data_IF_601880353781
#
_entry.id   IF_601880353781
#
_cell.length_a   1.000
_cell.length_b   1.000
_cell.length_c   1.000
_cell.angle_alpha   90.00
_cell.angle_beta   90.00
_cell.angle_gamma   90.00
#
_symmetry.space_group_name_H-M   'P 1'
#
loop_
_entity.id
_entity.type
_entity.pdbx_description
1 polymer ?
#
# COMPACT_ATOMS: atom_id res chain seq x y z
N UNK A 1 -46.69 -49.71 -41.75
CA UNK A 1 -45.57 -50.03 -40.64
C UNK A 1 -44.70 -49.39 -40.29
N UNK A 2 -44.01 -49.15 -39.05
CA UNK A 2 -43.32 -48.46 -38.16
C UNK A 2 -41.95 -47.06 -39.12
N UNK A 3 -42.34 -46.03 -38.33
CA UNK A 3 -41.80 -45.05 -37.71
C UNK A 3 -41.75 -44.52 -36.66
N UNK A 4 -40.23 -44.86 -35.85
CA UNK A 4 -39.98 -43.41 -35.03
C UNK A 4 -38.45 -44.21 -34.37
N UNK A 5 -37.38 -43.04 -34.99
CA UNK A 5 -36.25 -42.91 -34.28
C UNK A 5 -35.71 -41.40 -34.75
N UNK A 6 -35.71 -40.53 -34.34
CA UNK A 6 -34.64 -39.17 -33.67
C UNK A 6 -35.40 -38.34 -33.01
N UNK A 7 -34.55 -38.35 -32.25
CA UNK A 7 -33.97 -37.18 -31.57
C UNK A 7 -33.91 -37.38 -29.96
N UNK A 8 -32.55 -37.39 -29.94
CA UNK A 8 -31.56 -37.06 -28.86
C UNK A 8 -30.40 -36.94 -28.98
N UNK A 9 -29.69 -35.81 -29.61
CA UNK A 9 -28.47 -35.05 -29.43
C UNK A 9 -28.05 -33.82 -29.69
N UNK A 10 -28.72 -32.93 -28.66
CA UNK A 10 -28.62 -31.59 -28.31
C UNK A 10 -28.60 -31.29 -26.76
N UNK A 11 -27.77 -31.08 -26.16
CA UNK A 11 -27.40 -30.17 -24.86
C UNK A 11 -26.33 -30.58 -24.19
N UNK A 12 -25.16 -30.48 -24.90
CA UNK A 12 -23.81 -30.57 -24.56
C UNK A 12 -22.87 -29.26 -24.87
N UNK A 13 -23.23 -28.06 -25.18
CA UNK A 13 -22.70 -27.16 -25.64
C UNK A 13 -22.89 -26.00 -24.83
N UNK A 14 -23.82 -25.81 -23.43
CA UNK A 14 -24.14 -24.85 -22.63
C UNK A 14 -22.93 -24.62 -21.59
N UNK A 15 -21.96 -25.58 -21.22
CA UNK A 15 -21.71 -25.78 -20.08
C UNK A 15 -20.15 -24.56 -19.69
N UNK A 16 -19.46 -24.46 -21.34
CA UNK A 16 -18.11 -23.71 -21.09
C UNK A 16 -17.95 -22.12 -21.11
N UNK A 17 -19.32 -21.59 -21.61
CA UNK A 17 -18.82 -19.89 -21.09
C UNK A 17 -18.94 -19.28 -20.21
N UNK A 18 -19.14 -19.86 -19.01
CA UNK A 18 -19.14 -19.56 -17.24
C UNK A 18 -18.08 -19.67 -16.91
N UNK A 19 -16.81 -20.51 -17.37
CA UNK A 19 -15.71 -20.46 -16.92
C UNK A 19 -14.46 -19.48 -17.21
N UNK A 20 -15.26 -18.55 -17.87
CA UNK A 20 -13.52 -17.80 -18.63
C UNK A 20 -13.63 -16.19 -17.75
N UNK A 21 -15.12 -16.17 -17.12
CA UNK A 21 -14.78 -14.66 -16.44
C UNK A 21 -13.90 -14.72 -14.89
N UNK A 22 -14.52 -16.30 -14.10
CA UNK A 22 -13.63 -16.70 -12.66
C UNK A 22 -12.07 -16.31 -12.92
N UNK A 23 -11.27 -16.35 -13.66
CA UNK A 23 -9.99 -16.38 -13.94
C UNK A 23 -9.63 -15.25 -14.19
N UNK A 24 -10.38 -13.71 -14.50
CA UNK A 24 -9.85 -12.36 -14.54
C UNK A 24 -9.07 -11.98 -13.08
N UNK A 25 -8.59 -11.61 -12.76
CA UNK A 25 -7.86 -10.77 -11.53
C UNK A 25 -8.07 -9.02 -12.26
N UNK A 26 -8.53 -8.11 -11.78
CA UNK A 26 -8.26 -6.53 -11.97
C UNK A 26 -7.61 -5.96 -10.60
N UNK A 27 -6.55 -5.81 -11.01
CA UNK A 27 -6.04 -5.40 -9.22
C UNK A 27 -5.16 -3.55 -9.66
N UNK A 28 -5.52 -2.89 -8.41
CA UNK A 28 -5.65 -1.40 -8.38
C UNK A 28 -4.07 -0.88 -7.70
N UNK A 29 -3.53 0.18 -8.57
CA UNK A 29 -2.03 0.49 -7.38
C UNK A 29 -2.03 1.94 -7.78
N UNK A 30 -2.02 2.43 -6.43
CA UNK A 30 -1.35 3.66 -6.52
C UNK A 30 -0.03 4.19 -6.96
N UNK A 31 0.70 5.30 -7.01
CA UNK A 31 2.14 5.58 -7.54
C UNK A 31 2.82 4.90 -6.47
N UNK A 32 4.19 3.77 -6.54
CA UNK A 32 4.81 3.34 -5.92
C UNK A 32 5.07 2.20 -6.59
N UNK A 33 6.35 1.16 -5.85
CA UNK A 33 7.10 -0.09 -6.37
C UNK A 33 5.96 -1.37 -6.19
N UNK A 34 4.75 -1.32 -5.84
CA UNK A 34 4.13 -2.22 -5.40
C UNK A 34 3.77 -2.92 -6.64
N UNK A 35 2.97 -2.20 -8.09
CA UNK A 35 2.98 -2.79 -9.29
C UNK A 35 4.14 -3.65 -9.99
N UNK A 36 5.40 -3.58 -9.96
CA UNK A 36 6.53 -3.69 -10.63
C UNK A 36 6.79 -5.41 -9.81
N UNK A 37 7.01 -4.50 -8.59
CA UNK A 37 7.09 -5.96 -7.18
C UNK A 37 5.91 -7.05 -7.63
N UNK A 38 4.60 -6.98 -8.06
CA UNK A 38 3.48 -7.86 -8.27
C UNK A 38 3.53 -8.46 -9.59
N UNK A 39 3.59 -7.57 -10.81
CA UNK A 39 4.32 -8.07 -11.89
C UNK A 39 4.76 -8.82 -12.56
N UNK A 40 6.85 -8.85 -11.21
CA UNK A 40 7.14 -9.47 -11.73
C UNK A 40 7.92 -10.50 -11.20
N UNK A 41 7.34 -10.12 -9.43
CA UNK A 41 7.03 -11.34 -8.38
C UNK A 41 6.01 -12.51 -8.65
N UNK A 42 4.89 -11.93 -8.39
CA UNK A 42 3.74 -12.47 -7.85
C UNK A 42 2.98 -13.23 -9.07
N UNK A 43 2.92 -12.51 -10.64
CA UNK A 43 1.86 -12.49 -11.51
C UNK A 43 2.31 -13.71 -12.37
N UNK A 44 3.69 -13.81 -13.00
CA UNK A 44 3.84 -14.97 -13.15
C UNK A 44 3.43 -16.60 -12.52
N UNK A 45 3.45 -16.79 -11.12
CA UNK A 45 2.81 -17.75 -10.43
C UNK A 45 0.88 -17.67 -10.64
N UNK A 46 0.19 -16.80 -10.99
CA UNK A 46 -0.81 -16.49 -10.92
C UNK A 46 -1.16 -16.88 -12.73
N UNK A 47 -0.81 -16.48 -13.66
CA UNK A 47 -0.37 -16.86 -14.66
C UNK A 47 -0.39 -18.69 -14.88
N UNK A 48 0.62 -19.17 -14.09
CA UNK A 48 0.65 -20.23 -14.58
C UNK A 48 -0.86 -21.09 -13.77
N UNK A 49 -1.08 -20.72 -13.03
CA UNK A 49 -2.73 -20.87 -12.58
C UNK A 49 -3.74 -21.12 -13.27
N UNK A 50 -3.70 -20.53 -15.02
CA UNK A 50 -4.52 -20.20 -15.52
C UNK A 50 -5.07 -18.57 -15.36
N UNK A 51 -4.83 -17.81 -14.52
CA UNK A 51 -4.92 -16.58 -14.87
C UNK A 51 -5.23 -14.98 -15.15
N UNK A 52 -5.90 -14.43 -15.58
CA UNK A 52 -5.59 -13.14 -16.49
C UNK A 52 -5.96 -12.23 -15.76
N UNK A 53 -4.86 -11.15 -15.72
CA UNK A 53 -4.24 -10.35 -14.55
C UNK A 53 -4.27 -8.75 -15.61
N UNK A 54 -5.11 -7.85 -14.93
CA UNK A 54 -5.26 -6.51 -15.47
C UNK A 54 -4.88 -5.41 -14.63
N UNK A 55 -4.46 -4.71 -14.88
CA UNK A 55 -3.59 -3.71 -14.27
C UNK A 55 -4.35 -2.25 -14.14
N UNK A 56 -4.71 -1.64 -12.75
CA UNK A 56 -5.33 -0.46 -13.34
C UNK A 56 -4.72 0.77 -12.00
N UNK A 57 -3.88 1.57 -12.41
CA UNK A 57 -3.50 2.83 -12.14
C UNK A 57 -4.91 4.06 -11.48
N UNK A 58 -4.60 4.12 -10.21
CA UNK A 58 -5.24 4.88 -9.40
C UNK A 58 -4.46 6.35 -8.84
N UNK A 59 -4.81 7.45 -8.88
CA UNK A 59 -4.68 8.12 -8.12
C UNK A 59 -4.48 8.55 -6.53
N UNK A 60 -5.76 8.07 -6.09
CA UNK A 60 -6.19 8.60 -5.06
C UNK A 60 -6.62 7.21 -4.49
N UNK A 61 -6.31 7.04 -3.05
CA UNK A 61 -6.64 5.90 -2.08
C UNK A 61 -7.65 5.66 -1.62
N UNK A 62 -8.77 6.27 -1.65
CA UNK A 62 -10.33 6.17 -1.47
C UNK A 62 -11.19 5.72 -2.89
N UNK A 63 -10.67 6.18 -3.89
CA UNK A 63 -11.20 5.43 -5.38
C UNK A 63 -10.78 3.81 -5.24
N UNK A 64 -9.70 3.63 -5.25
CA UNK A 64 -9.36 2.21 -5.85
C UNK A 64 -9.92 1.24 -4.26
N UNK A 65 -10.28 1.91 -2.68
CA UNK A 65 -10.89 1.23 -1.69
C UNK A 65 -12.09 1.00 -2.36
N UNK A 66 -13.03 2.25 -2.79
CA UNK A 66 -14.65 1.95 -3.18
C UNK A 66 -14.44 1.25 -4.63
N UNK A 67 -13.44 0.73 -5.40
CA UNK A 67 -13.50 0.09 -6.27
C UNK A 67 -13.56 -1.65 -6.02
N UNK A 68 -12.67 -1.87 -4.98
CA UNK A 68 -12.52 -2.58 -4.60
C UNK A 68 -13.94 -3.41 -3.78
N UNK A 69 -14.21 -2.55 -2.93
CA UNK A 69 -15.97 -2.54 -2.43
C UNK A 69 -16.77 -3.00 -3.42
N UNK A 70 -16.96 -2.56 -4.27
CA UNK A 70 -18.56 -2.77 -5.52
C UNK A 70 -17.48 -3.73 -6.28
N UNK A 71 -16.52 -4.59 -6.18
CA UNK A 71 -16.02 -5.38 -7.19
C UNK A 71 -15.61 -5.15 -8.88
N UNK A 72 -15.45 -3.40 -8.73
CA UNK A 72 -14.81 -3.17 -9.98
C UNK A 72 -13.45 -3.46 -10.62
N UNK A 73 -12.57 -3.87 -9.39
CA UNK A 73 -11.53 -4.42 -9.22
C UNK A 73 -11.54 -5.85 -8.62
N UNK A 74 -10.76 -6.86 -8.53
CA UNK A 74 -10.87 -7.73 -7.62
C UNK A 74 -9.96 -7.63 -5.79
N UNK A 75 -8.63 -6.69 -6.49
CA UNK A 75 -8.23 -6.42 -5.09
C UNK A 75 -6.95 -5.02 -5.70
N UNK A 76 -6.78 -4.52 -4.48
CA UNK A 76 -5.73 -3.51 -4.40
C UNK A 76 -4.56 -3.57 -3.71
N UNK A 77 -3.31 -3.00 -3.89
CA UNK A 77 -1.94 -2.84 -3.23
C UNK A 77 -1.32 -2.03 -3.04
N UNK A 78 -1.89 -1.05 -2.16
CA UNK A 78 -1.60 0.57 -1.71
C UNK A 78 -1.27 0.80 -0.44
N UNK A 79 -1.75 -0.18 0.37
CA UNK A 79 -1.80 0.67 1.77
C UNK A 79 -1.88 -0.50 3.35
N UNK A 80 -1.37 0.38 4.13
CA UNK A 80 -1.25 -0.43 5.43
C UNK A 80 -2.24 -0.54 6.28
N UNK A 81 -2.50 -1.87 7.15
CA UNK A 81 -4.12 -2.05 7.80
C UNK A 81 -4.88 -0.77 8.49
N UNK A 82 -3.84 0.28 9.33
CA UNK A 82 -4.46 1.76 10.04
C UNK A 82 -5.04 2.32 9.17
N UNK A 83 -4.32 2.70 7.61
CA UNK A 83 -4.96 3.35 6.84
C UNK A 83 -6.40 2.68 6.10
N UNK A 84 -6.00 1.56 6.08
CA UNK A 84 -7.48 0.65 5.31
C UNK A 84 -8.55 1.03 6.65
N UNK A 85 -8.05 1.03 7.74
CA UNK A 85 -9.43 0.86 8.72
C UNK A 85 -10.25 2.24 8.74
N UNK A 86 -9.16 2.98 8.29
CA UNK A 86 -9.76 4.52 8.53
C UNK A 86 -10.72 4.75 7.34
N UNK A 87 -10.21 4.02 6.17
CA UNK A 87 -10.75 4.14 4.73
C UNK A 87 -12.19 3.66 5.08
N UNK A 88 -12.30 2.06 5.31
CA UNK A 88 -13.50 1.12 5.83
C UNK A 88 -14.54 2.16 6.51
N UNK A 89 -14.20 3.02 7.94
CA UNK A 89 -14.95 3.73 8.52
C UNK A 89 -15.35 4.53 7.60
N UNK A 90 -14.88 5.65 7.09
CA UNK A 90 -14.77 6.54 6.66
C UNK A 90 -16.17 6.25 5.23
N UNK A 91 -15.80 5.24 5.04
CA UNK A 91 -16.73 4.54 3.57
C UNK A 91 -17.67 3.83 3.96
N UNK A 92 -18.00 3.68 5.48
CA UNK A 92 -18.86 2.37 5.65
C UNK A 92 -18.49 1.22 4.72
N UNK A 93 -17.46 0.46 4.33
CA UNK A 93 -16.95 -0.69 3.68
C UNK A 93 -16.33 -1.70 4.61
N UNK A 94 -16.19 -2.73 3.50
CA UNK A 94 -15.67 -4.14 4.83
C UNK A 94 -14.24 -4.41 3.87
N UNK A 95 -13.68 -4.20 2.97
CA UNK A 95 -12.15 -4.43 2.75
C UNK A 95 -10.99 -4.69 4.00
N UNK A 96 -10.53 -6.05 3.72
CA UNK A 96 -9.92 -6.93 4.24
C UNK A 96 -8.91 -7.19 3.31
N UNK A 97 -7.54 -6.96 4.65
CA UNK A 97 -6.26 -7.07 3.93
C UNK A 97 -6.06 -8.13 4.36
N UNK A 98 -5.14 -9.12 3.60
CA UNK A 98 -4.64 -11.15 2.97
C UNK A 98 -3.54 -11.47 3.25
N UNK A 99 -2.77 -10.28 2.52
CA UNK A 99 -1.36 -10.70 2.99
C UNK A 99 -0.43 -9.43 2.68
N UNK A 100 0.74 -8.95 3.68
CA UNK A 100 1.66 -7.85 3.60
C UNK A 100 1.94 -8.57 2.61
N UNK A 101 3.11 -7.25 2.20
CA UNK A 101 3.83 -7.08 1.19
C UNK A 101 4.99 -6.41 1.12
N UNK A 102 6.69 -6.44 0.83
CA UNK A 102 7.40 -5.90 0.93
C UNK A 102 7.00 -3.91 1.09
N UNK A 103 7.37 -3.43 1.90
CA UNK A 103 6.65 -1.99 1.87
C UNK A 103 8.27 -0.83 2.03
N UNK A 104 8.21 -0.32 1.54
CA UNK A 104 9.28 1.28 1.49
C UNK A 104 8.97 1.59 2.69
N UNK A 105 10.11 2.09 3.91
CA UNK A 105 10.04 2.82 4.84
C UNK A 105 9.33 4.06 4.07
N UNK A 106 8.82 5.37 5.13
CA UNK A 106 8.54 6.83 5.62
C UNK A 106 9.74 7.14 5.91
N UNK A 107 10.74 8.01 5.05
CA UNK A 107 12.39 8.60 5.26
C UNK A 107 11.15 10.31 5.92
N UNK A 108 12.60 11.07 6.78
CA UNK A 108 12.48 12.54 6.71
C UNK A 108 13.63 12.62 5.79
N UNK A 109 13.02 13.42 4.73
CA UNK A 109 14.42 14.09 3.61
C UNK A 109 14.30 15.62 3.79
N UNK A 110 15.70 15.97 3.43
CA UNK A 110 16.25 17.17 3.55
C UNK A 110 15.59 18.17 2.17
N UNK A 111 14.74 19.21 2.70
CA UNK A 111 14.55 20.15 1.79
C UNK A 111 15.62 21.30 1.70
N UNK A 112 15.21 22.47 2.29
CA UNK A 112 16.64 23.71 2.47
C UNK A 112 17.14 23.19 3.71
N UNK A 113 17.18 22.49 4.55
CA UNK A 113 18.29 21.41 5.00
C UNK A 113 18.49 20.49 5.14
N UNK A 114 19.44 20.14 4.36
CA UNK A 114 20.17 18.64 3.99
C UNK A 114 20.88 18.21 4.91
N UNK A 115 20.97 18.60 6.31
CA UNK A 115 21.99 17.48 7.60
C UNK A 115 21.01 17.16 8.72
N UNK A 116 20.86 16.32 9.40
CA UNK A 116 20.12 15.97 10.32
C UNK A 116 20.48 16.69 11.41
N UNK A 117 20.22 18.02 12.00
CA UNK A 117 20.20 18.81 12.99
C UNK A 117 18.87 19.36 13.96
N UNK A 118 19.15 19.51 15.18
CA UNK A 118 18.21 20.14 15.91
C UNK A 118 17.54 21.25 15.50
N UNK A 119 16.39 21.15 15.20
CA UNK A 119 15.52 22.15 14.44
C UNK A 119 15.57 23.55 15.36
N UNK A 120 15.05 24.42 14.63
CA UNK A 120 15.34 25.88 15.56
C UNK A 120 13.86 26.16 15.33
N UNK A 121 13.75 27.49 16.09
CA UNK A 121 11.88 27.63 16.26
C UNK A 121 11.66 27.91 14.76
N UNK A 122 10.86 27.74 14.65
CA UNK A 122 9.72 27.71 12.73
C UNK A 122 10.35 26.84 12.16
N UNK A 123 10.82 25.91 12.07
CA UNK A 123 11.45 25.05 11.11
C UNK A 123 10.14 24.57 10.62
N UNK A 124 10.11 24.53 9.29
CA UNK A 124 8.69 23.96 8.59
C UNK A 124 9.36 22.49 8.03
N UNK A 125 8.57 21.83 8.14
CA UNK A 125 8.60 20.43 8.04
C UNK A 125 7.04 19.83 7.02
N UNK A 126 7.53 19.30 5.86
CA UNK A 126 6.00 18.81 5.07
C UNK A 126 5.46 17.30 5.68
N UNK A 127 4.44 17.02 5.94
CA UNK A 127 3.93 15.92 6.51
C UNK A 127 2.34 15.68 5.92
N UNK A 128 2.54 14.17 5.58
CA UNK A 128 1.18 13.56 4.66
C UNK A 128 -0.09 14.48 5.45
N UNK A 129 -1.46 14.51 4.71
CA UNK A 129 -2.47 15.34 4.71
C UNK A 129 -3.60 14.35 5.58
N UNK A 130 -3.22 12.72 5.55
CA UNK A 130 -3.78 11.85 5.70
C UNK A 130 -3.92 11.26 7.15
N UNK A 131 -4.56 11.20 8.73
CA UNK A 131 -4.55 11.18 9.66
C UNK A 131 -3.49 9.79 10.15
N UNK A 132 -3.77 8.36 9.05
CA UNK A 132 -2.91 7.43 9.64
C UNK A 132 -1.08 7.38 9.20
N UNK A 133 -1.27 8.70 7.90
CA UNK A 133 0.47 8.78 7.24
C UNK A 133 0.69 9.97 8.23
N UNK A 134 0.20 10.99 8.50
CA UNK A 134 0.41 12.21 9.46
C UNK A 134 1.09 11.78 11.06
N UNK A 135 0.23 10.32 11.87
CA UNK A 135 0.82 9.54 13.22
C UNK A 135 1.95 9.12 12.65
N UNK A 136 2.43 8.55 11.79
CA UNK A 136 3.38 7.89 11.51
C UNK A 136 5.09 8.94 10.83
N UNK A 137 4.41 10.04 10.42
CA UNK A 137 5.28 11.09 10.27
C UNK A 137 5.78 12.07 11.76
N UNK A 138 4.20 11.75 12.65
CA UNK A 138 5.06 12.11 13.95
C UNK A 138 5.49 11.18 15.17
N UNK A 139 5.60 10.17 14.62
CA UNK A 139 6.42 9.10 15.16
C UNK A 139 7.95 9.08 14.65
N UNK A 140 8.23 9.25 14.18
CA UNK A 140 9.58 9.74 13.11
C UNK A 140 10.17 11.04 14.10
N UNK A 141 9.56 11.81 14.01
CA UNK A 141 9.54 13.34 14.78
C UNK A 141 9.84 12.61 16.30
N UNK A 142 9.02 12.27 16.75
CA UNK A 142 9.23 12.26 18.23
C UNK A 142 10.49 10.66 18.28
N UNK A 143 10.85 10.13 17.39
CA UNK A 143 11.82 9.29 17.78
C UNK A 143 13.27 10.17 17.81
N UNK A 144 13.53 11.50 16.89
CA UNK A 144 14.42 12.12 17.05
C UNK A 144 14.26 13.00 18.24
N UNK A 145 13.28 12.96 18.88
CA UNK A 145 12.68 13.83 20.18
C UNK A 145 12.74 15.40 19.73
N UNK A 146 12.22 15.41 18.68
CA UNK A 146 11.41 17.41 17.63
C UNK A 146 10.44 17.28 18.71
N UNK A 147 9.17 15.97 18.73
CA UNK A 147 8.18 16.71 19.26
C UNK A 147 7.85 14.98 20.29
N UNK A 148 6.31 15.14 21.01
CA UNK A 148 5.89 14.06 21.96
C UNK A 148 4.45 14.20 21.45
N UNK A 149 4.09 12.83 21.32
CA UNK A 149 2.48 12.61 20.74
C UNK A 149 1.96 12.42 22.26
N UNK A 150 0.49 12.44 22.22
CA UNK A 150 0.08 12.13 23.69
C UNK A 150 -0.09 10.78 22.96
N UNK A 151 0.02 10.08 24.80
CA UNK A 151 -0.30 8.17 24.50
C UNK A 151 -0.98 7.80 24.08
N UNK A 152 -2.67 8.52 24.60
CA UNK A 152 -4.17 8.08 23.83
C UNK A 152 -4.49 8.58 22.33
N UNK A 153 -3.58 8.54 21.37
CA UNK A 153 -3.39 8.99 19.67
C UNK A 153 -4.30 7.95 19.34
N UNK A 154 -5.23 7.95 18.34
CA UNK A 154 -5.60 6.87 17.57
C UNK A 154 -5.03 7.26 16.27
N UNK A 155 -4.42 6.09 15.57
CA UNK A 155 -3.89 6.49 14.50
C UNK A 155 -4.72 6.66 13.17
N UNK A 156 -5.69 6.18 13.19
CA UNK A 156 -6.64 6.17 12.19
C UNK A 156 -7.37 7.42 12.00
N UNK A 157 -7.44 8.61 13.08
CA UNK A 157 -7.79 9.50 13.38
C UNK A 157 -7.10 11.20 14.02
N UNK A 158 -5.83 10.44 13.65
CA UNK A 158 -4.67 11.45 14.06
C UNK A 158 -5.14 12.95 13.53
N UNK A 159 -4.60 13.88 14.30
CA UNK A 159 -4.14 14.83 14.01
C UNK A 159 -3.21 15.74 15.14
N UNK A 160 -2.73 17.23 14.49
CA UNK A 160 -1.84 17.82 15.11
C UNK A 160 -2.59 18.36 16.57
N UNK A 161 -3.62 18.46 16.85
CA UNK A 161 -4.00 18.24 18.15
C UNK A 161 -3.59 17.38 19.43
N UNK A 162 -3.33 16.08 18.83
CA UNK A 162 -2.61 15.44 19.93
C UNK A 162 -0.92 14.83 20.05
N UNK A 163 -0.27 16.47 19.61
CA UNK A 163 0.87 16.83 19.74
C UNK A 163 0.96 17.60 21.69
N UNK A 164 1.72 16.75 21.99
CA UNK A 164 1.63 17.43 23.58
C UNK A 164 2.71 17.72 23.80
N UNK A 165 3.94 18.23 23.16
CA UNK A 165 5.59 18.36 23.25
C UNK A 165 5.87 19.28 22.27
N UNK A 166 6.41 20.49 21.89
CA UNK A 166 6.55 20.62 20.83
C UNK A 166 7.63 22.00 20.73
N UNK A 167 9.21 21.44 21.51
CA UNK A 167 10.24 22.49 22.21
C UNK A 167 10.86 23.17 21.08
N UNK A 168 10.63 22.64 20.18
CA UNK A 168 11.56 23.50 18.94
C UNK A 168 10.34 24.22 18.42
N UNK A 169 8.99 24.21 19.04
CA UNK A 169 7.87 25.20 17.85
C UNK A 169 8.17 24.58 16.52
N UNK A 170 8.20 23.43 15.94
CA UNK A 170 8.29 23.02 14.61
C UNK A 170 7.04 23.26 13.68
N UNK A 171 6.65 23.66 12.86
CA UNK A 171 5.49 24.18 11.89
C UNK A 171 5.24 22.85 11.18
N UNK A 172 4.90 21.90 10.65
CA UNK A 172 3.99 20.98 10.48
C UNK A 172 3.15 21.20 9.27
N UNK A 173 3.25 21.08 7.74
CA UNK A 173 2.85 21.68 7.30
C UNK A 173 2.19 20.51 6.18
N UNK A 174 0.93 20.11 6.58
CA UNK A 174 -0.06 19.45 5.68
C UNK A 174 0.12 19.51 4.58
N UNK A 175 -0.05 18.33 3.47
CA UNK A 175 -0.08 18.36 1.91
C UNK A 175 -0.12 17.01 1.53
N UNK A 176 -0.86 16.72 0.03
CA UNK A 176 -1.18 15.64 -0.53
C UNK A 176 0.33 14.91 -0.26
N UNK A 177 -0.07 13.72 -0.41
CA UNK A 177 1.51 12.82 -0.57
C UNK A 177 2.38 12.80 -1.93
N UNK A 178 1.53 13.21 -3.26
CA UNK A 178 2.30 12.84 -4.37
C UNK A 178 2.78 14.52 -4.53
N UNK A 179 2.43 15.34 -3.51
CA UNK A 179 2.85 17.20 -3.77
C UNK A 179 3.91 16.89 -2.74
N UNK A 180 4.52 16.12 -1.85
CA UNK A 180 5.74 16.55 -1.07
C UNK A 180 6.90 16.30 -1.80
N UNK A 181 7.23 15.38 -2.77
CA UNK A 181 9.22 15.18 -3.20
C UNK A 181 8.98 16.56 -3.68
N UNK A 182 7.94 17.46 -4.55
CA UNK A 182 7.82 18.63 -4.93
C UNK A 182 8.13 19.66 -4.26
N UNK A 183 7.48 19.83 -3.43
CA UNK A 183 7.59 20.32 -2.37
C UNK A 183 8.92 20.71 -1.31
N UNK A 184 9.69 19.79 -1.46
CA UNK A 184 10.71 19.57 -0.51
C UNK A 184 11.80 21.16 -0.99
N UNK A 185 12.14 21.90 -1.78
CA UNK A 185 12.94 23.24 -1.96
C UNK A 185 12.21 23.98 -1.08
N UNK A 186 11.04 23.86 -0.60
CA UNK A 186 9.85 24.95 0.01
C UNK A 186 10.20 24.91 1.07
N UNK A 187 10.24 23.88 1.66
CA UNK A 187 10.11 23.24 3.09
C UNK A 187 11.42 23.28 3.94
N UNK A 188 11.65 22.56 5.10
CA UNK A 188 13.35 22.74 5.73
C UNK A 188 13.39 21.53 5.62
N UNK A 189 12.10 20.15 5.91
CA UNK A 189 12.25 18.64 5.57
C UNK A 189 11.25 18.64 4.95
N UNK A 190 10.64 17.00 4.94
CA UNK A 190 9.89 16.75 4.65
C UNK A 190 9.68 15.13 4.83
N UNK A 191 8.42 15.08 5.65
CA UNK A 191 8.30 13.32 6.19
C UNK A 191 7.73 12.30 4.57
N UNK A 192 8.08 11.50 3.90
CA UNK A 192 7.67 11.14 2.94
C UNK A 192 7.46 9.77 2.56
N UNK A 193 6.10 9.39 2.14
CA UNK A 193 6.11 7.47 2.71
C UNK A 193 6.86 7.16 1.11
N UNK A 194 7.69 6.24 1.53
CA UNK A 194 8.62 5.67 0.71
C UNK A 194 8.32 5.14 -0.71
N UNK A 195 6.96 4.98 -0.36
CA UNK A 195 6.22 4.58 -2.31
C UNK A 195 6.40 5.79 -3.18
N UNK A 196 5.79 6.69 -2.72
CA UNK A 196 6.18 7.77 -3.44
C UNK A 196 7.40 8.77 -3.64
N UNK A 197 8.40 8.52 -2.29
CA UNK A 197 10.20 8.59 -2.52
C UNK A 197 10.67 7.84 -3.92
N UNK A 198 10.26 6.66 -3.87
CA UNK A 198 11.15 5.79 -4.58
C UNK A 198 10.35 6.06 -5.88
N UNK A 199 8.90 6.12 -5.95
CA UNK A 199 8.14 6.99 -7.54
C UNK A 199 8.56 7.76 -8.35
N UNK A 200 9.62 8.56 -7.68
CA UNK A 200 9.87 10.29 -7.84
C UNK A 200 11.16 10.18 -7.89
N UNK A 201 11.97 8.85 -7.58
CA UNK A 201 13.44 8.33 -8.61
C UNK A 201 14.10 8.74 -6.94
N UNK A 202 13.25 9.23 -5.78
CA UNK A 202 14.53 9.28 -4.63
C UNK A 202 14.86 7.31 -4.24
N UNK A 203 16.05 8.08 -3.47
CA UNK A 203 16.64 6.21 -2.92
C UNK A 203 16.31 6.54 -1.17
N UNK A 204 16.02 5.44 -0.76
CA UNK A 204 15.84 5.21 0.60
C UNK A 204 16.82 5.67 1.56
N UNK A 205 18.26 5.22 1.08
CA UNK A 205 19.56 5.93 1.77
C UNK A 205 19.83 7.42 1.93
N UNK A 206 18.69 8.48 1.13
CA UNK A 206 19.00 9.80 1.14
C UNK A 206 18.32 9.96 1.82
N UNK A 207 17.41 9.45 3.01
CA UNK A 207 16.67 10.01 3.93
C UNK A 207 17.25 10.04 5.11
N UNK A 208 17.97 11.52 6.04
CA UNK A 208 18.06 11.93 7.14
C UNK A 208 17.71 10.63 8.14
N UNK A 209 16.47 10.23 8.07
CA UNK A 209 16.24 8.81 9.23
C UNK A 209 14.73 8.27 8.48
N UNK A 210 14.98 7.06 8.79
CA UNK A 210 13.52 6.07 8.35
C UNK A 210 12.92 5.92 9.82
N UNK A 211 11.56 6.08 9.48
CA UNK A 211 11.21 4.95 10.27
C UNK A 211 11.22 3.72 10.75
N UNK A 212 10.97 3.89 12.20
CA UNK A 212 11.26 2.51 12.88
C UNK A 212 10.16 0.99 12.38
N UNK A 213 10.88 -0.11 11.72
CA UNK A 213 9.94 -0.92 11.36
C UNK A 213 9.03 -1.57 12.17
N UNK A 214 7.70 -1.69 11.99
CA UNK A 214 6.38 -2.09 12.62
C UNK A 214 5.41 -2.39 11.57
N UNK A 215 5.11 -3.82 12.14
CA UNK A 215 3.84 -4.61 11.08
C UNK A 215 3.19 -3.94 10.93
N UNK A 216 2.29 -3.24 11.48
CA UNK A 216 0.80 -2.21 11.69
C UNK A 216 1.35 -1.13 10.40
N UNK A 217 2.34 -1.10 9.56
CA UNK A 217 2.62 0.17 8.39
C UNK A 217 3.03 -1.03 7.35
N UNK A 218 3.21 -1.77 7.28
CA UNK A 218 3.54 -2.41 5.95
C UNK A 218 2.20 -3.02 5.22
N UNK A 219 1.98 -2.73 4.18
CA UNK A 219 1.17 -2.61 3.38
C UNK A 219 0.77 -3.76 2.80
N UNK A 220 -0.46 -3.80 1.96
CA UNK A 220 -1.39 -5.43 2.07
C UNK A 220 -1.85 -5.44 0.78
N UNK A 221 -2.03 -6.44 0.42
CA UNK A 221 -2.93 -6.82 -0.52
C UNK A 221 -4.33 -6.56 -0.09
N UNK A 222 -5.29 -6.25 -0.42
CA UNK A 222 -6.79 -5.99 0.01
C UNK A 222 -7.88 -5.97 -0.88
N UNK A 223 -8.49 -7.05 -0.50
CA UNK A 223 -9.72 -7.65 -1.04
C UNK A 223 -11.36 -6.81 -0.56
N UNK A 224 -12.27 -6.97 -1.06
CA UNK A 224 -13.71 -7.13 0.01
C UNK A 224 -13.97 -8.20 0.97
N UNK A 225 -14.14 -7.81 1.57
CA UNK A 225 -14.55 -9.07 2.77
C UNK A 225 -15.32 -10.11 2.29
N UNK A 226 -16.06 -9.94 1.59
CA UNK A 226 -16.85 -11.23 0.81
C UNK A 226 -15.64 -12.39 0.39
N UNK A 227 -14.97 -11.30 -0.17
CA UNK A 227 -13.84 -12.38 -1.41
C UNK A 227 -12.70 -12.65 -0.38
N UNK A 228 -12.54 -12.63 0.46
CA UNK A 228 -11.34 -13.28 1.92
C UNK A 228 -10.86 -14.43 1.26
N UNK A 229 -11.82 -15.50 1.22
CA UNK A 229 -11.61 -16.82 1.06
C UNK A 229 -11.96 -17.40 -0.38
N UNK A 230 -11.76 -16.71 -1.25
CA UNK A 230 -12.17 -16.71 -2.88
C UNK A 230 -10.78 -17.46 -3.57
N UNK A 231 -10.58 -18.28 -4.16
CA UNK A 231 -10.02 -19.01 -5.04
C UNK A 231 -8.81 -17.98 -5.25
N UNK A 232 -8.94 -16.86 -6.24
CA UNK A 232 -8.04 -15.81 -6.35
C UNK A 232 -7.20 -15.15 -5.30
N UNK A 233 -8.10 -14.83 -4.32
CA UNK A 233 -7.71 -14.04 -2.99
C UNK A 233 -6.37 -15.69 -2.22
N UNK A 234 -6.56 -16.98 -2.46
CA UNK A 234 -5.84 -17.92 -1.81
C UNK A 234 -4.41 -17.91 -2.57
N UNK A 235 -4.67 -17.64 -4.23
CA UNK A 235 -3.53 -17.95 -5.13
C UNK A 235 -2.62 -16.73 -4.71
N UNK A 236 -3.22 -15.28 -4.41
CA UNK A 236 -2.43 -14.24 -4.14
C UNK A 236 -1.66 -14.46 -3.20
N UNK A 237 -1.83 -14.77 -2.03
CA UNK A 237 -1.56 -15.46 -0.56
C UNK A 237 -0.58 -16.05 -0.93
N UNK A 238 -0.61 -17.19 -1.65
CA UNK A 238 0.25 -18.43 -1.95
C UNK A 238 1.33 -18.05 -2.92
N UNK A 239 1.14 -16.90 -4.00
CA UNK A 239 2.21 -16.15 -4.77
C UNK A 239 3.15 -15.84 -3.79
N UNK A 240 2.73 -14.58 -3.25
CA UNK A 240 3.52 -13.79 -1.95
C UNK A 240 4.61 -14.32 -1.03
N UNK A 241 4.07 -15.70 -0.67
CA UNK A 241 4.32 -16.52 0.26
C UNK A 241 4.99 -17.47 -0.64
N UNK A 242 5.61 -17.66 -1.99
CA UNK A 242 6.38 -18.35 -2.56
C UNK A 242 8.08 -18.01 -2.22
N UNK A 243 8.50 -19.52 -2.73
CA UNK A 243 10.18 -19.03 -2.59
C UNK A 243 10.82 -18.15 -3.44
N UNK A 244 10.21 -18.54 -4.59
CA UNK A 244 9.99 -17.59 -5.99
C UNK A 244 10.13 -16.26 -5.94
N UNK A 245 9.06 -15.76 -5.24
CA UNK A 245 8.77 -14.38 -4.67
C UNK A 245 10.12 -13.84 -4.12
N UNK A 246 9.91 -14.45 -2.58
CA UNK A 246 11.15 -14.08 -1.74
C UNK A 246 12.86 -13.68 -2.34
N UNK A 247 12.56 -15.02 -3.30
CA UNK A 247 13.83 -14.94 -4.02
C UNK A 247 14.37 -13.96 -4.68
N UNK A 248 12.72 -13.50 -5.50
CA UNK A 248 13.15 -12.29 -6.46
C UNK A 248 13.37 -11.10 -5.79
N UNK A 249 12.53 -10.80 -4.36
CA UNK A 249 12.96 -9.95 -3.62
C UNK A 249 14.20 -9.52 -3.35
N UNK A 250 14.94 -10.44 -2.72
CA UNK A 250 16.32 -10.85 -2.48
C UNK A 250 17.40 -10.99 -3.20
N UNK A 251 16.88 -10.82 -4.68
CA UNK A 251 17.88 -10.68 -5.56
C UNK A 251 18.23 -9.07 -6.65
N UNK A 252 16.99 -8.46 -6.24
CA UNK A 252 16.28 -6.95 -6.76
C UNK A 252 17.01 -6.15 -5.49
N UNK A 253 17.88 -5.16 -6.04
CA UNK A 253 19.09 -4.30 -5.48
C UNK A 253 17.97 -3.28 -5.30
N UNK A 254 16.58 -2.71 -5.95
CA UNK A 254 15.87 -2.02 -5.76
C UNK A 254 14.77 -2.43 -4.66
N UNK A 255 14.86 -3.16 -3.68
CA UNK A 255 14.13 -3.31 -2.70
C UNK A 255 14.85 -3.27 -1.62
N UNK A 256 16.46 -3.32 -1.65
CA UNK A 256 17.00 -2.99 -0.43
C UNK A 256 16.74 -2.13 0.80
N UNK A 257 16.36 -2.26 2.22
CA UNK A 257 15.92 -1.76 2.99
C UNK A 257 14.17 -1.07 3.06
N UNK A 258 13.78 -2.24 2.17
CA UNK A 258 11.98 -2.24 2.75
C UNK A 258 11.71 -3.00 3.75
N UNK A 259 11.04 -2.85 4.37
CA UNK A 259 9.88 -3.69 5.65
C UNK A 259 9.77 -4.87 5.13
N UNK A 260 10.37 -6.04 5.70
CA UNK A 260 9.93 -7.49 4.88
C UNK A 260 8.56 -7.81 6.24
N UNK A 261 7.72 -8.39 5.40
CA UNK A 261 6.65 -9.19 6.19
C UNK A 261 7.11 -10.60 7.06
N UNK A 262 6.65 -10.82 8.18
CA UNK A 262 7.56 -12.11 8.76
C UNK A 262 7.79 -13.40 7.60
N UNK A 263 7.20 -13.01 6.91
CA UNK A 263 6.90 -14.84 6.36
C UNK A 263 8.62 -14.68 5.67
N UNK A 264 9.10 -13.80 5.50
CA UNK A 264 10.22 -13.65 5.05
C UNK A 264 11.33 -14.23 6.18
N UNK A 265 11.23 -14.54 6.94
CA UNK A 265 12.58 -14.80 8.13
C UNK A 265 12.16 -16.49 7.69
#
# INVERSE_FOLDING_TARGET
MSKLVVALLSSAALFSAAQADDKLIRIGFNPGPYKDQFQQGVAPWLVKKGYKIEYKDFSDGIQVNDAVSRGNIEANIMQHPVYLKSVNERLGIDNVGIVQVPTPPMGLYGGKITTLETPKPGTVISVPNQAPNEYRAALVLQSLGWLKIRPDSDPATFSQKFISENPYKIVLKEMDNAQQVRALPDVDFGLIQGNFAVSSGMKLDSALKLEAPTSQFINVVTVAGKNQQAAFAKDIVAGYRSDDFKNYIRSHHQYDGYLLPDYFK
#
